data_IF_786960751832
#
_entry.id   IF_786960751832
#
_cell.length_a   1.000
_cell.length_b   1.000
_cell.length_c   1.000
_cell.angle_alpha   90.00
_cell.angle_beta   90.00
_cell.angle_gamma   90.00
#
_symmetry.space_group_name_H-M   'P 1'
#
loop_
_entity.id
_entity.type
_entity.pdbx_description
1 polymer ?
#
# COMPACT_ATOMS: atom_id res chain seq x y z
N UNK A 1 49.36 -18.64 -12.43
CA UNK A 1 48.32 -18.68 -11.62
C UNK A 1 47.80 -17.16 -10.42
N UNK A 2 48.48 -16.39 -10.96
CA UNK A 2 48.09 -15.06 -10.68
C UNK A 2 47.08 -14.53 -11.41
N UNK A 3 46.75 -14.02 -12.68
CA UNK A 3 45.82 -13.64 -13.28
C UNK A 3 44.47 -14.52 -12.88
N UNK A 4 43.76 -15.74 -13.01
CA UNK A 4 42.75 -16.04 -12.37
C UNK A 4 42.57 -15.71 -10.89
N UNK A 5 42.89 -15.71 -9.91
CA UNK A 5 42.83 -15.38 -8.96
C UNK A 5 42.49 -13.90 -8.83
N UNK A 6 43.13 -12.93 -9.92
CA UNK A 6 42.30 -11.62 -9.87
C UNK A 6 41.29 -11.65 -10.70
N UNK A 7 41.06 -12.11 -11.84
CA UNK A 7 39.86 -12.35 -12.18
C UNK A 7 38.75 -12.67 -11.73
N UNK A 8 39.07 -13.64 -10.74
CA UNK A 8 38.28 -14.15 -9.65
C UNK A 8 37.24 -13.28 -8.77
N UNK A 9 38.37 -12.35 -8.22
CA UNK A 9 38.34 -11.24 -7.21
C UNK A 9 37.33 -10.33 -8.11
N UNK A 10 37.74 -9.80 -9.02
CA UNK A 10 37.09 -8.97 -9.71
C UNK A 10 35.54 -9.18 -10.06
N UNK A 11 35.62 -10.69 -10.58
CA UNK A 11 33.96 -10.90 -10.76
C UNK A 11 33.41 -10.79 -9.53
N UNK A 12 33.67 -11.65 -8.48
CA UNK A 12 33.05 -11.77 -6.94
C UNK A 12 32.72 -10.19 -6.61
N UNK A 13 33.55 -9.05 -6.83
CA UNK A 13 33.43 -7.52 -6.33
C UNK A 13 31.64 -7.34 -7.56
N UNK A 14 32.27 -7.63 -8.55
CA UNK A 14 30.95 -6.84 -9.70
C UNK A 14 29.52 -7.31 -9.25
N UNK A 15 29.48 -8.66 -8.60
CA UNK A 15 28.59 -9.38 -9.04
C UNK A 15 27.85 -9.40 -7.71
N UNK A 16 28.80 -8.74 -6.43
CA UNK A 16 27.76 -8.41 -5.10
C UNK A 16 27.50 -6.76 -5.17
N UNK A 17 28.13 -5.93 -6.39
CA UNK A 17 27.75 -4.78 -6.72
C UNK A 17 26.30 -4.63 -7.23
N UNK A 18 25.99 -5.74 -8.75
CA UNK A 18 25.06 -6.23 -9.11
C UNK A 18 23.94 -6.50 -8.76
N UNK A 19 24.29 -6.93 -7.74
CA UNK A 19 23.30 -7.76 -6.41
C UNK A 19 22.83 -6.92 -5.56
N UNK A 20 23.53 -5.87 -5.11
CA UNK A 20 23.44 -4.85 -4.56
C UNK A 20 22.52 -3.85 -5.31
N UNK A 21 22.72 -3.64 -6.46
CA UNK A 21 21.97 -2.47 -7.34
C UNK A 21 20.70 -2.97 -7.26
N UNK A 22 20.69 -4.55 -7.14
CA UNK A 22 18.69 -4.88 -7.81
C UNK A 22 17.97 -4.78 -6.16
N UNK A 23 19.11 -4.84 -5.18
CA UNK A 23 18.38 -4.87 -4.06
C UNK A 23 18.38 -3.29 -3.44
N UNK A 24 18.69 -2.24 -3.79
CA UNK A 24 18.35 -1.18 -4.00
C UNK A 24 17.37 -0.70 -5.33
N UNK A 25 17.27 -1.69 -6.15
CA UNK A 25 15.56 -1.43 -6.88
C UNK A 25 14.34 -1.56 -6.70
N UNK A 26 14.72 -3.18 -5.63
CA UNK A 26 13.79 -3.65 -4.76
C UNK A 26 13.53 -2.66 -3.90
N UNK A 27 14.41 -2.19 -2.55
CA UNK A 27 14.24 -1.05 -1.68
C UNK A 27 13.75 0.04 -2.19
N UNK A 28 13.89 0.83 -3.14
CA UNK A 28 13.50 1.96 -3.78
C UNK A 28 11.62 1.71 -4.34
N UNK A 29 11.25 0.66 -4.88
CA UNK A 29 9.70 -0.01 -5.05
C UNK A 29 9.20 -0.14 -3.84
N UNK A 30 9.52 -0.80 -2.55
CA UNK A 30 9.03 -0.84 -1.53
C UNK A 30 9.22 0.81 -0.57
N UNK A 31 9.74 1.33 -0.95
CA UNK A 31 9.50 2.61 -0.61
C UNK A 31 8.47 3.41 -1.55
N UNK A 32 8.73 3.57 -2.68
CA UNK A 32 7.79 4.30 -3.03
C UNK A 32 6.30 3.36 -2.84
N UNK A 33 6.22 2.39 -2.72
CA UNK A 33 4.45 1.83 -2.46
C UNK A 33 3.89 2.44 -0.81
N UNK A 34 5.00 2.96 -0.11
CA UNK A 34 4.97 3.13 0.96
C UNK A 34 4.30 4.75 0.99
N UNK A 35 5.54 5.46 0.37
CA UNK A 35 5.09 6.82 0.10
C UNK A 35 3.75 7.03 -0.60
N UNK A 36 3.45 6.08 -1.69
CA UNK A 36 2.30 6.24 -2.70
C UNK A 36 1.17 6.11 -1.56
N UNK A 37 0.94 5.47 -0.48
CA UNK A 37 -0.05 4.65 0.40
C UNK A 37 -0.48 5.86 1.02
N UNK A 38 0.73 6.58 1.54
CA UNK A 38 0.47 7.54 2.33
C UNK A 38 0.02 8.57 1.83
N UNK A 39 0.18 9.13 0.26
CA UNK A 39 -0.12 10.18 0.13
C UNK A 39 -1.33 9.68 -1.04
N UNK A 40 -1.97 8.79 -1.09
CA UNK A 40 -2.93 8.64 -1.63
C UNK A 40 -4.12 8.69 -0.82
N UNK A 41 -4.68 8.89 0.24
CA UNK A 41 -5.65 8.76 1.10
C UNK A 41 -5.62 7.30 2.02
N UNK A 42 -5.23 6.44 1.26
CA UNK A 42 -6.00 5.00 1.40
C UNK A 42 -4.91 5.07 2.99
N UNK A 43 -4.53 5.15 3.49
CA UNK A 43 -3.81 5.08 4.86
C UNK A 43 -4.82 5.52 6.29
N UNK A 44 -5.37 6.83 5.67
CA UNK A 44 -6.55 7.43 6.38
C UNK A 44 -7.51 6.93 6.20
N UNK A 45 -7.79 6.11 5.42
CA UNK A 45 -9.36 5.20 5.20
C UNK A 45 -9.16 3.54 6.11
N UNK A 46 -7.68 3.39 5.72
CA UNK A 46 -7.46 1.96 6.38
C UNK A 46 -7.24 2.42 7.84
N UNK A 47 -6.59 3.24 8.54
CA UNK A 47 -6.55 3.49 9.69
C UNK A 47 -7.67 3.82 10.65
N UNK A 48 -8.70 3.92 10.42
CA UNK A 48 -10.01 3.85 10.79
C UNK A 48 -10.84 2.84 10.49
N UNK A 49 -10.18 2.13 10.50
CA UNK A 49 -10.06 0.35 9.49
C UNK A 49 -9.14 -1.01 10.57
N UNK A 50 -8.28 -0.01 10.73
CA UNK A 50 -6.89 -1.02 11.71
C UNK A 50 -5.90 0.09 11.85
N UNK A 51 -6.27 0.10 13.11
CA UNK A 51 -4.94 1.69 13.74
C UNK A 51 -3.99 1.18 13.83
N UNK A 52 -2.73 -0.27 13.50
CA UNK A 52 -1.76 0.03 13.07
C UNK A 52 -1.18 0.09 11.65
N UNK A 53 -2.18 0.48 11.05
CA UNK A 53 -1.69 0.66 9.18
C UNK A 53 -1.09 1.62 8.89
N UNK A 54 -1.57 2.81 9.85
CA UNK A 54 -0.06 4.30 9.46
C UNK A 54 1.42 3.63 10.04
N UNK A 55 1.09 2.91 11.24
CA UNK A 55 2.34 2.34 11.61
C UNK A 55 2.87 1.16 10.62
N UNK A 56 2.50 0.45 9.75
CA UNK A 56 3.06 -0.24 8.89
C UNK A 56 3.35 0.31 7.22
N UNK A 57 2.30 0.97 6.88
CA UNK A 57 3.40 2.27 6.31
C UNK A 57 4.19 2.56 6.69
N UNK A 58 4.29 3.55 7.33
CA UNK A 58 5.21 3.64 8.07
C UNK A 58 6.58 2.80 8.33
N UNK A 59 6.16 1.60 9.01
CA UNK A 59 7.50 0.75 8.49
C UNK A 59 7.98 0.19 7.32
N UNK A 60 6.90 0.84 6.45
CA UNK A 60 7.49 0.08 5.04
C UNK A 60 8.18 1.53 4.71
N UNK A 61 7.63 2.22 5.06
CA UNK A 61 8.80 3.65 4.08
C UNK A 61 10.13 3.20 5.07
N UNK A 62 10.10 2.81 6.11
CA UNK A 62 11.86 2.63 7.18
C UNK A 62 12.59 1.66 6.44
N UNK A 63 11.37 0.29 6.29
CA UNK A 63 12.24 -0.53 5.54
C UNK A 63 12.97 -0.48 4.46
N UNK A 64 11.85 0.14 3.69
CA UNK A 64 12.71 0.71 2.14
C UNK A 64 13.73 1.40 2.27
N UNK A 65 13.73 2.78 3.22
CA UNK A 65 15.39 3.60 3.25
C UNK A 65 16.23 2.44 3.90
N UNK A 66 16.02 1.67 4.85
CA UNK A 66 17.06 0.67 5.18
C UNK A 66 17.65 -0.02 4.32
N UNK A 67 16.99 -0.67 3.69
CA UNK A 67 17.68 -1.81 2.49
C UNK A 67 18.19 -0.57 1.40
N UNK A 68 17.71 0.52 0.66
CA UNK A 68 18.69 1.26 0.29
C UNK A 68 19.86 1.64 0.90
N UNK A 69 19.81 1.93 1.93
CA UNK A 69 21.10 2.39 2.73
C UNK A 69 21.95 1.29 3.02
N UNK A 70 21.31 -0.41 3.53
CA UNK A 70 22.25 -1.55 3.40
C UNK A 70 22.72 -1.61 2.16
N UNK A 71 22.10 -1.55 0.98
CA UNK A 71 22.83 -2.08 -0.68
C UNK A 71 24.15 -0.82 -0.83
N UNK A 72 23.71 0.31 -0.15
CA UNK A 72 25.29 1.55 -0.61
C UNK A 72 26.01 0.84 0.58
N UNK A 73 25.56 0.77 1.81
CA UNK A 73 26.79 0.20 2.53
C UNK A 73 27.62 -1.19 1.81
N UNK A 74 26.28 -2.32 1.59
CA UNK A 74 27.24 -3.57 0.94
C UNK A 74 28.04 -3.38 -0.17
N UNK A 75 27.52 -2.13 -1.00
CA UNK A 75 28.20 -1.80 -2.06
C UNK A 75 30.00 -1.25 -1.47
N UNK A 76 30.04 -0.35 -0.89
CA UNK A 76 31.07 0.50 0.07
C UNK A 76 32.26 -0.57 0.91
N UNK A 77 31.64 -1.44 1.43
CA UNK A 77 32.09 -2.68 2.03
C UNK A 77 32.76 -3.69 0.99
N UNK A 78 31.99 -3.96 -0.16
CA UNK A 78 31.81 -4.77 -1.20
C UNK A 78 34.14 -4.34 -1.85
N UNK A 79 33.48 -2.69 -2.45
CA UNK A 79 34.83 -1.93 -2.17
C UNK A 79 36.29 -2.15 -1.35
N UNK A 80 35.69 -1.86 -0.02
CA UNK A 80 36.51 -1.31 0.81
C UNK A 80 37.29 -2.28 1.24
N UNK A 81 36.69 -3.98 1.06
CA UNK A 81 36.84 -5.38 1.15
C UNK A 81 36.71 -5.30 2.89
N UNK A 82 35.58 -4.34 3.68
CA UNK A 82 35.46 -4.67 5.00
C UNK A 82 34.77 -5.94 5.78
N UNK A 83 36.29 -6.66 6.01
CA UNK A 83 35.42 -7.78 6.48
C UNK A 83 34.16 -7.85 7.72
N UNK A 84 34.19 -6.74 8.62
CA UNK A 84 33.49 -6.86 9.60
C UNK A 84 32.28 -6.00 9.35
N UNK A 85 32.44 -5.02 7.98
CA UNK A 85 31.27 -4.68 7.25
C UNK A 85 29.98 -5.88 6.70
N UNK A 86 30.70 -6.77 5.79
CA UNK A 86 30.43 -8.15 5.66
C UNK A 86 29.42 -8.99 6.18
N UNK A 87 30.19 -8.82 7.69
CA UNK A 87 29.23 -9.98 8.80
C UNK A 87 28.36 -9.25 9.20
N UNK A 88 27.86 -7.85 9.63
CA UNK A 88 26.99 -6.77 9.79
C UNK A 88 26.33 -6.93 8.74
N UNK A 89 26.55 -6.95 7.59
CA UNK A 89 25.67 -6.95 6.28
C UNK A 89 25.05 -7.82 6.31
N UNK A 90 25.20 -9.16 6.31
CA UNK A 90 24.87 -10.96 6.40
C UNK A 90 23.86 -10.62 7.45
N UNK A 91 24.42 -10.44 8.78
CA UNK A 91 23.18 -10.56 9.72
C UNK A 91 22.32 -9.97 10.10
N UNK A 92 22.50 -8.56 8.97
CA UNK A 92 20.96 -7.66 8.56
C UNK A 92 19.77 -8.21 7.63
N UNK A 93 20.61 -8.77 6.46
CA UNK A 93 19.92 -9.10 5.38
C UNK A 93 19.16 -10.35 5.61
N UNK A 94 19.71 -10.90 6.49
CA UNK A 94 18.79 -12.46 7.34
C UNK A 94 17.62 -11.99 7.91
N UNK A 95 17.57 -10.82 8.85
CA UNK A 95 16.31 -10.09 9.28
C UNK A 95 15.39 -9.61 8.37
N UNK A 96 15.73 -8.63 7.36
CA UNK A 96 15.15 -8.39 5.86
C UNK A 96 14.36 -10.02 5.57
N UNK A 97 15.34 -10.88 5.57
CA UNK A 97 14.86 -12.10 4.46
C UNK A 97 13.93 -12.73 5.41
N UNK A 98 13.89 -12.44 6.80
CA UNK A 98 12.50 -13.09 7.90
C UNK A 98 11.50 -12.27 7.23
N UNK A 99 11.45 -10.84 7.79
CA UNK A 99 10.35 -9.85 7.14
C UNK A 99 9.66 -10.22 5.96
N UNK A 100 10.51 -9.92 4.95
CA UNK A 100 9.95 -10.44 3.70
C UNK A 100 9.29 -11.77 3.40
N UNK A 101 9.40 -12.86 4.20
CA UNK A 101 8.95 -14.05 3.98
C UNK A 101 7.59 -13.93 4.79
N UNK A 102 7.08 -13.26 5.46
CA UNK A 102 5.94 -12.72 6.50
C UNK A 102 4.98 -12.61 5.51
N UNK A 103 5.61 -10.80 5.07
CA UNK A 103 5.30 -10.39 3.51
C UNK A 103 4.68 -11.17 2.55
N UNK A 104 5.30 -11.88 2.56
CA UNK A 104 5.09 -12.63 0.78
C UNK A 104 3.92 -13.77 1.45
N UNK A 105 4.23 -14.51 2.45
CA UNK A 105 3.00 -15.69 3.21
C UNK A 105 1.55 -14.82 3.31
N UNK A 106 1.73 -13.19 3.73
CA UNK A 106 0.29 -12.70 4.00
C UNK A 106 -0.07 -12.17 2.92
N UNK A 107 0.59 -11.74 2.04
CA UNK A 107 -0.14 -11.51 0.62
C UNK A 107 -0.46 -12.43 -0.26
N UNK A 108 0.41 -13.64 0.15
CA UNK A 108 -0.61 -14.78 -0.67
C UNK A 108 -1.69 -15.50 0.01
N UNK A 109 -1.99 -15.00 1.25
CA UNK A 109 -3.00 -15.80 1.98
C UNK A 109 -4.16 -14.82 1.39
N UNK A 110 -3.80 -13.10 1.40
CA UNK A 110 -5.49 -12.30 1.42
C UNK A 110 -5.29 -12.49 -0.35
N UNK A 111 -4.44 -12.99 -1.32
CA UNK A 111 -4.78 -13.07 -2.38
C UNK A 111 -5.43 -14.31 -2.41
N UNK A 112 -5.35 -15.39 -1.78
CA UNK A 112 -6.20 -16.71 -1.89
C UNK A 112 -7.61 -16.27 -1.68
N UNK A 113 -7.31 -15.63 -0.52
CA UNK A 113 -9.01 -15.13 -0.20
C UNK A 113 -9.87 -14.45 -0.59
N UNK A 114 -9.07 -13.33 -1.06
CA UNK A 114 -9.77 -12.35 -2.27
C UNK A 114 -10.63 -13.11 -3.37
N UNK A 115 -9.59 -14.60 -4.06
CA UNK A 115 -10.28 -15.53 -4.88
C UNK A 115 -11.64 -16.21 -4.33
N UNK A 116 -10.97 -16.80 -3.41
CA UNK A 116 -11.59 -17.69 -2.29
C UNK A 116 -13.40 -16.68 -2.01
N UNK A 117 -13.19 -15.67 -2.24
CA UNK A 117 -14.40 -15.17 -1.48
C UNK A 117 -14.86 -14.18 -3.17
N UNK A 118 -14.58 -14.65 -4.29
CA UNK A 118 -15.14 -14.04 -5.31
C UNK A 118 -15.97 -14.88 -6.04
N UNK A 119 -15.64 -15.71 -6.23
CA UNK A 119 -16.47 -17.43 -6.13
C UNK A 119 -17.18 -17.80 -5.65
N UNK A 120 -17.27 -17.51 -4.43
CA UNK A 120 -18.57 -17.44 -3.12
C UNK A 120 -19.60 -16.16 -3.35
N UNK A 121 -20.95 -17.14 -2.79
CA UNK A 121 -22.00 -16.23 -2.54
C UNK A 121 -21.61 -15.34 -0.95
N UNK A 122 -21.66 -13.75 -1.66
CA UNK A 122 -21.71 -13.09 -0.25
C UNK A 122 -22.82 -12.96 0.73
N UNK A 123 -22.30 -13.19 2.29
CA UNK A 123 -21.38 -13.08 2.81
C UNK A 123 -20.24 -14.24 2.30
N UNK A 124 -19.36 -14.67 2.49
CA UNK A 124 -18.22 -15.43 2.24
C UNK A 124 -18.01 -16.29 3.51
N UNK A 125 -17.83 -14.91 4.66
CA UNK A 125 -17.15 -15.46 5.82
C UNK A 125 -17.92 -13.95 6.84
N UNK A 126 -17.95 -14.37 8.44
CA UNK A 126 -17.35 -12.94 8.76
C UNK A 126 -16.77 -11.69 8.72
N UNK A 127 -15.24 -12.32 8.13
CA UNK A 127 -14.55 -11.34 7.69
C UNK A 127 -14.31 -10.39 7.01
N UNK A 128 -15.32 -10.79 5.18
CA UNK A 128 -16.11 -10.21 4.74
C UNK A 128 -16.72 -9.29 4.60
N UNK A 129 -18.24 -9.95 5.80
CA UNK A 129 -18.39 -8.36 6.19
C UNK A 129 -18.51 -7.10 7.24
N UNK A 130 -16.96 -7.69 7.80
CA UNK A 130 -15.74 -6.50 8.22
C UNK A 130 -15.54 -5.43 7.42
N UNK A 131 -15.08 -6.31 6.25
CA UNK A 131 -14.61 -5.58 4.82
C UNK A 131 -15.48 -5.03 4.35
N UNK A 132 -16.31 -5.63 3.82
CA UNK A 132 -18.11 -4.49 3.51
C UNK A 132 -17.85 -3.15 4.50
N UNK A 133 -18.55 -3.49 5.83
CA UNK A 133 -18.64 -2.42 6.42
C UNK A 133 -17.80 -1.09 6.36
N UNK A 134 -16.16 -1.47 6.16
CA UNK A 134 -15.26 -0.80 6.22
C UNK A 134 -14.72 -0.05 4.97
N UNK A 135 -15.05 -1.05 3.70
CA UNK A 135 -15.17 -0.47 2.01
C UNK A 135 -16.36 0.67 1.98
N UNK A 136 -17.35 0.16 2.63
CA UNK A 136 -18.63 1.13 2.54
C UNK A 136 -18.36 2.40 3.06
N UNK A 137 -17.59 2.76 4.41
CA UNK A 137 -17.54 3.71 4.77
C UNK A 137 -16.01 4.59 4.07
N UNK A 138 -15.43 4.08 3.83
CA UNK A 138 -14.24 4.29 3.04
C UNK A 138 -14.69 4.93 1.24
N UNK A 139 -15.61 4.47 0.88
CA UNK A 139 -16.05 4.60 0.01
C UNK A 139 -17.24 6.03 -0.43
N UNK A 140 -17.88 6.23 1.04
CA UNK A 140 -18.52 6.98 1.20
C UNK A 140 -17.71 8.45 1.99
N UNK A 141 -17.17 8.48 2.41
CA UNK A 141 -16.10 9.56 2.82
C UNK A 141 -15.35 10.21 1.25
N UNK A 142 -14.89 9.43 1.23
CA UNK A 142 -14.44 9.57 -0.24
C UNK A 142 -15.18 10.46 -1.19
N UNK A 143 -16.29 9.72 -1.37
CA UNK A 143 -17.32 10.13 -2.51
C UNK A 143 -17.90 11.88 -1.77
N UNK A 144 -18.40 11.64 -0.29
CA UNK A 144 -18.34 13.21 0.57
C UNK A 144 -17.37 14.49 -0.14
N UNK A 145 -16.26 13.56 0.44
CA UNK A 145 -15.05 14.58 -0.21
C UNK A 145 -15.50 15.09 -1.63
N UNK A 146 -15.50 14.41 -2.81
CA UNK A 146 -15.38 14.98 -4.03
C UNK A 146 -17.06 15.83 -4.09
N UNK A 147 -18.07 15.11 -3.86
CA UNK A 147 -19.59 15.57 -3.89
C UNK A 147 -19.62 17.03 -3.32
N UNK A 148 -18.85 17.21 -2.22
CA UNK A 148 -19.07 18.43 -1.48
C UNK A 148 -17.72 19.47 -1.85
N UNK A 149 -16.83 19.31 -2.49
CA UNK A 149 -15.52 20.55 -2.77
C UNK A 149 -15.48 20.37 -4.56
N UNK A 150 -15.81 19.61 -5.26
CA UNK A 150 -15.81 18.95 -6.65
C UNK A 150 -16.73 19.09 -7.45
N UNK A 151 -17.85 18.62 -6.92
CA UNK A 151 -19.46 18.16 -7.71
C UNK A 151 -20.46 19.28 -7.69
N UNK A 152 -21.81 19.28 -8.58
CA UNK A 152 -22.65 20.24 -8.67
C UNK A 152 -23.41 20.41 -7.12
N UNK A 153 -24.08 21.06 -6.85
CA UNK A 153 -25.15 20.88 -5.96
C UNK A 153 -26.26 20.47 -6.39
N UNK A 154 -26.68 19.54 -7.09
CA UNK A 154 -27.47 18.98 -7.61
C UNK A 154 -27.13 17.48 -7.09
N UNK A 155 -25.65 17.17 -7.30
CA UNK A 155 -25.23 15.97 -6.79
C UNK A 155 -25.32 15.88 -5.35
N UNK A 156 -24.82 17.06 -4.92
CA UNK A 156 -25.11 16.99 -3.43
C UNK A 156 -26.45 16.95 -2.46
N UNK A 157 -27.19 17.42 -3.01
CA UNK A 157 -28.65 17.59 -2.58
C UNK A 157 -29.14 16.38 -2.59
N UNK A 158 -29.33 15.26 -4.34
CA UNK A 158 -29.44 14.33 -4.39
C UNK A 158 -28.58 12.93 -3.61
N UNK A 159 -27.62 13.60 -3.04
CA UNK A 159 -26.61 12.68 -1.91
C UNK A 159 -27.74 12.40 -0.91
N UNK A 160 -27.58 13.95 0.18
CA UNK A 160 -28.11 14.18 1.34
C UNK A 160 -29.87 14.25 1.26
N UNK A 161 -30.31 14.38 0.41
CA UNK A 161 -31.61 15.20 0.73
C UNK A 161 -32.55 14.63 -0.71
N UNK A 162 -32.72 13.12 -1.34
CA UNK A 162 -33.16 12.44 -2.03
C UNK A 162 -34.63 12.94 -2.76
N UNK A 163 -35.29 12.94 -1.80
CA UNK A 163 -36.93 13.09 -1.80
C UNK A 163 -36.86 14.78 -1.64
N UNK A 164 -36.15 15.44 -1.95
CA UNK A 164 -35.95 16.86 -2.09
C UNK A 164 -37.29 17.16 -3.29
N UNK A 165 -38.42 18.51 -2.26
CA UNK A 165 -39.05 18.60 -3.90
C UNK A 165 -38.37 19.58 -4.71
N UNK A 166 -39.27 19.12 -6.10
CA UNK A 166 -38.65 19.74 -6.93
C UNK A 166 -38.89 21.45 -7.30
N UNK A 167 -39.73 22.12 -6.37
CA UNK A 167 -40.02 23.34 -6.34
C UNK A 167 -38.54 23.94 -5.47
N UNK A 168 -38.20 23.15 -4.16
CA UNK A 168 -36.80 23.89 -3.80
C UNK A 168 -35.88 23.45 -4.16
N UNK A 169 -35.49 22.70 -5.06
CA UNK A 169 -34.53 21.83 -5.88
C UNK A 169 -34.42 23.35 -7.17
N UNK A 170 -35.24 23.49 -7.50
CA UNK A 170 -34.96 25.06 -8.98
C UNK A 170 -34.50 25.94 -8.05
N UNK A 171 -34.32 26.39 -6.72
CA UNK A 171 -34.35 27.58 -6.07
C UNK A 171 -32.38 27.69 -6.11
N UNK A 172 -31.93 26.38 -6.27
CA UNK A 172 -30.30 26.19 -6.43
C UNK A 172 -30.22 25.45 -7.54
N UNK A 173 -30.91 25.26 -8.57
CA UNK A 173 -30.48 24.83 -10.00
C UNK A 173 -29.42 26.18 -10.56
N UNK A 174 -28.99 27.63 -10.47
CA UNK A 174 -28.54 28.31 -10.92
C UNK A 174 -27.39 28.88 -10.07
N UNK A 175 -27.72 28.10 -9.11
CA UNK A 175 -26.58 29.12 -8.09
C UNK A 175 -24.66 28.80 -8.88
N UNK A 176 -24.35 29.60 -8.13
CA UNK A 176 -22.60 29.99 -8.75
C UNK A 176 -22.05 29.88 -7.75
N UNK A 177 -22.16 28.87 -7.17
CA UNK A 177 -21.11 28.75 -5.62
C UNK A 177 -21.09 26.91 -5.92
N UNK A 178 -20.03 26.51 -4.74
CA UNK A 178 -19.95 25.13 -4.13
C UNK A 178 -20.91 24.74 -3.43
N UNK A 179 -20.96 23.66 -2.89
CA UNK A 179 -22.05 22.99 -1.20
C UNK A 179 -21.38 24.13 0.26
N UNK A 180 -20.63 24.93 0.36
CA UNK A 180 -20.02 25.82 1.23
C UNK A 180 -20.94 26.84 0.55
N UNK A 181 -20.95 27.37 -0.10
CA UNK A 181 -21.57 28.79 -0.93
C UNK A 181 -23.29 28.23 -0.22
N UNK A 182 -23.70 27.35 -0.81
CA UNK A 182 -25.10 27.06 0.01
C UNK A 182 -25.01 27.07 1.31
N UNK A 183 -24.51 25.94 1.79
CA UNK A 183 -24.40 26.30 3.41
C UNK A 183 -24.33 27.47 4.03
N UNK A 184 -23.42 28.71 3.80
CA UNK A 184 -23.50 29.80 4.19
C UNK A 184 -24.20 30.84 3.54
N UNK A 185 -25.16 30.55 3.22
CA UNK A 185 -25.89 31.35 2.32
C UNK A 185 -27.76 31.57 2.83
N UNK A 186 -27.81 30.07 2.57
CA UNK A 186 -29.24 29.19 2.92
C UNK A 186 -29.53 28.43 4.20
N UNK A 187 -28.64 28.10 4.68
CA UNK A 187 -29.29 27.46 5.83
C UNK A 187 -29.55 27.77 7.06
N UNK A 188 -30.03 29.15 7.17
CA UNK A 188 -30.63 30.12 7.48
C UNK A 188 -32.43 30.15 7.30
N UNK A 189 -32.81 30.03 6.30
CA UNK A 189 -33.60 29.59 5.23
C UNK A 189 -34.20 28.35 5.03
N UNK A 190 -34.05 27.58 4.81
CA UNK A 190 -33.82 26.19 4.69
C UNK A 190 -32.84 25.00 5.36
N UNK A 191 -33.97 24.24 6.79
CA UNK A 191 -33.42 23.66 7.59
C UNK A 191 -32.98 22.00 7.03
N UNK A 192 -33.48 21.95 6.07
CA UNK A 192 -33.62 20.35 5.44
C UNK A 192 -32.30 20.50 4.87
N UNK A 193 -31.28 22.02 4.60
CA UNK A 193 -30.28 22.01 4.10
C UNK A 193 -28.92 21.26 5.43
N UNK A 194 -29.28 21.52 6.64
CA UNK A 194 -28.37 20.89 7.68
C UNK A 194 -27.72 19.27 7.37
N UNK A 195 -28.66 18.36 6.95
CA UNK A 195 -27.83 17.32 6.40
C UNK A 195 -27.32 17.13 5.77
N UNK A 196 -26.78 18.20 4.40
CA UNK A 196 -26.14 18.39 3.28
C UNK A 196 -24.88 18.99 3.94
N UNK A 197 -25.44 20.31 4.76
CA UNK A 197 -23.80 20.86 5.47
C UNK A 197 -22.92 20.35 6.50
N UNK A 198 -23.88 19.36 7.47
CA UNK A 198 -23.11 18.58 8.21
C UNK A 198 -22.72 17.70 7.92
N UNK A 199 -22.87 16.62 6.81
CA UNK A 199 -22.72 15.65 6.23
C UNK A 199 -21.42 15.88 5.04
N UNK A 200 -21.21 17.50 4.79
CA UNK A 200 -19.89 17.58 4.03
C UNK A 200 -18.91 18.04 5.01
N UNK A 201 -19.25 18.81 6.09
CA UNK A 201 -18.15 18.90 6.74
C UNK A 201 -17.65 17.86 7.53
N UNK A 202 -18.66 16.45 7.69
CA UNK A 202 -17.89 15.16 8.05
C UNK A 202 -16.70 15.19 6.69
N UNK A 203 -17.33 15.25 5.59
CA UNK A 203 -16.39 14.29 4.82
C UNK A 203 -15.42 15.16 4.55
N UNK A 204 -15.27 16.64 4.50
CA UNK A 204 -14.16 17.77 4.28
C UNK A 204 -12.70 16.75 5.66
N UNK A 205 -13.00 16.25 6.73
CA UNK A 205 -11.81 15.96 7.24
C UNK A 205 -10.98 14.85 6.22
N UNK A 206 -11.52 14.04 5.33
CA UNK A 206 -11.19 13.13 4.24
C UNK A 206 -10.38 13.57 3.37
N UNK A 207 -9.58 15.05 3.13
CA UNK A 207 -9.01 15.31 2.01
C UNK A 207 -8.03 14.88 1.14
N UNK A 208 -7.45 13.72 1.17
CA UNK A 208 -6.90 12.76 0.63
C UNK A 208 -6.73 11.83 -0.03
N UNK A 209 -7.81 11.82 -0.50
CA UNK A 209 -9.19 10.35 -0.89
C UNK A 209 -9.17 11.04 -2.50
N UNK A 210 -8.21 11.05 -2.97
CA UNK A 210 -8.24 11.48 -5.04
C UNK A 210 -8.27 10.20 -5.11
N UNK A 211 -7.20 9.40 -4.58
CA UNK A 211 -7.03 7.89 -5.49
C UNK A 211 -8.22 6.47 -5.37
N UNK A 212 -9.16 6.93 -4.06
CA UNK A 212 -9.77 6.36 -4.18
C UNK A 212 -11.22 6.91 -4.78
N UNK A 213 -11.35 8.03 -5.01
CA UNK A 213 -12.13 8.65 -6.50
C UNK A 213 -11.82 8.06 -7.62
N UNK A 214 -10.40 8.29 -8.07
CA UNK A 214 -10.23 7.68 -8.98
C UNK A 214 -10.23 6.55 -9.93
N UNK A 215 -10.26 5.40 -8.60
CA UNK A 215 -10.37 4.34 -8.47
C UNK A 215 -11.59 3.93 -8.42
N UNK A 216 -12.89 4.36 -8.13
CA UNK A 216 -14.08 4.49 -8.08
C UNK A 216 -15.12 4.68 -9.40
N UNK A 217 -14.03 6.00 -10.09
CA UNK A 217 -14.83 6.20 -11.01
C UNK A 217 -14.20 5.78 -11.94
N UNK A 218 -13.15 4.41 -12.21
CA UNK A 218 -13.09 4.36 -13.16
C UNK A 218 -13.13 2.54 -13.16
N UNK A 219 -13.67 2.23 -11.86
CA UNK A 219 -14.03 0.45 -11.55
C UNK A 219 -15.14 0.33 -11.08
N UNK A 220 -15.55 0.93 -10.04
CA UNK A 220 -17.04 1.30 -9.44
C UNK A 220 -18.02 2.64 -9.43
N UNK A 221 -17.76 3.60 -10.47
CA UNK A 221 -18.55 3.94 -10.56
C UNK A 221 -19.96 4.49 -9.93
N UNK A 222 -19.78 5.59 -9.20
CA UNK A 222 -20.61 6.08 -8.44
C UNK A 222 -22.66 5.64 -9.20
N UNK A 223 -23.32 4.68 -8.49
CA UNK A 223 -24.80 4.77 -8.95
C UNK A 223 -25.33 5.89 -8.29
N UNK A 224 -27.22 6.57 -8.60
CA UNK A 224 -28.11 6.55 -7.70
C UNK A 224 -28.33 5.84 -6.21
N UNK A 225 -28.37 4.82 -6.46
CA UNK A 225 -28.34 3.99 -5.22
C UNK A 225 -27.45 4.06 -4.10
N UNK A 226 -25.89 4.13 -4.26
CA UNK A 226 -24.79 4.28 -3.79
C UNK A 226 -24.46 5.33 -3.15
N UNK A 227 -25.19 6.67 -3.84
CA UNK A 227 -24.72 8.33 -3.72
C UNK A 227 -25.97 7.91 -2.16
N UNK A 228 -27.13 7.58 -2.48
CA UNK A 228 -28.11 7.98 -1.42
C UNK A 228 -28.06 7.19 -0.18
N UNK A 229 -27.58 5.82 -0.53
CA UNK A 229 -26.95 5.04 0.79
C UNK A 229 -25.68 5.52 1.47
N UNK A 230 -24.61 6.60 0.95
CA UNK A 230 -23.13 7.22 1.25
C UNK A 230 -24.35 8.52 2.53
N UNK A 231 -25.21 8.93 1.73
CA UNK A 231 -25.51 10.38 2.35
C UNK A 231 -26.18 9.94 3.60
N UNK A 232 -27.16 9.05 3.48
CA UNK A 232 -27.72 8.27 4.62
C UNK A 232 -26.13 8.03 6.14
N UNK A 233 -25.70 7.47 5.17
CA UNK A 233 -24.55 6.67 6.48
C UNK A 233 -24.23 8.32 6.76
N UNK A 234 -23.09 9.06 5.94
CA UNK A 234 -22.86 10.59 5.99
C UNK A 234 -23.55 11.41 7.18
N UNK A 235 -24.47 11.29 6.67
CA UNK A 235 -25.60 11.84 7.73
C UNK A 235 -26.14 11.63 9.21
N UNK A 236 -25.78 10.48 9.52
CA UNK A 236 -26.45 9.22 10.76
C UNK A 236 -25.59 8.77 10.94
N UNK A 237 -24.18 8.26 10.52
CA UNK A 237 -23.23 7.09 10.82
C UNK A 237 -23.91 5.61 10.59
N UNK A 238 -25.29 5.53 10.50
CA UNK A 238 -25.84 4.43 10.25
C UNK A 238 -25.33 3.39 9.22
N UNK A 239 -24.94 2.51 9.24
CA UNK A 239 -24.27 1.67 8.49
C UNK A 239 -25.51 0.28 7.80
N UNK A 240 -26.24 0.35 8.69
CA UNK A 240 -27.81 -0.45 8.34
C UNK A 240 -28.98 0.00 7.22
N UNK A 241 -28.86 0.96 6.91
CA UNK A 241 -29.68 1.96 6.08
C UNK A 241 -30.48 0.96 4.96
N UNK A 242 -31.29 1.06 5.35
CA UNK A 242 -32.92 0.27 3.87
C UNK A 242 -32.52 1.36 2.94
N UNK A 243 -32.02 2.06 2.61
CA UNK A 243 -32.40 3.39 1.42
C UNK A 243 -30.75 3.17 1.00
N UNK A 244 -31.58 3.12 -0.54
CA UNK A 244 -30.36 2.63 -1.51
C UNK A 244 -29.65 1.28 -1.16
N UNK A 245 -28.21 1.22 -1.81
CA UNK A 245 -27.31 0.22 -2.13
C UNK A 245 -26.60 0.71 -1.52
N UNK A 246 -25.75 -0.47 -0.87
CA UNK A 246 -24.27 -0.36 -0.22
C UNK A 246 -23.26 -0.17 -1.05
N UNK A 247 -21.96 0.50 -1.22
CA UNK A 247 -21.08 0.00 -2.26
C UNK A 247 -20.53 -0.94 -2.58
N UNK A 248 -20.08 -1.43 -1.49
CA UNK A 248 -19.18 -2.83 -1.56
C UNK A 248 -20.36 -4.02 -2.09
N UNK A 249 -21.55 -4.10 -2.18
CA UNK A 249 -22.53 -4.77 -2.96
C UNK A 249 -22.23 -4.72 -4.17
N UNK A 250 -22.01 -3.44 -4.55
CA UNK A 250 -22.00 -3.22 -6.01
C UNK A 250 -20.91 -3.32 -6.74
N UNK A 251 -19.41 -2.93 -5.82
CA UNK A 251 -18.33 -2.88 -5.99
C UNK A 251 -17.54 -4.18 -5.67
N UNK A 252 -17.92 -5.63 -5.22
CA UNK A 252 -17.40 -6.55 -4.74
C UNK A 252 -16.29 -7.07 -5.47
N UNK A 253 -17.08 -7.62 -6.68
CA UNK A 253 -16.09 -7.79 -7.24
C UNK A 253 -14.97 -7.11 -8.34
N UNK A 254 -15.01 -5.68 -8.13
CA UNK A 254 -14.01 -4.86 -8.46
C UNK A 254 -13.08 -4.32 -7.55
N UNK A 255 -13.58 -4.87 -6.37
CA UNK A 255 -12.82 -4.71 -5.13
C UNK A 255 -11.36 -5.93 -4.96
N UNK A 256 -12.54 -6.93 -5.10
CA UNK A 256 -11.75 -8.31 -4.50
C UNK A 256 -10.63 -8.34 -5.89
N UNK A 257 -10.36 -8.21 -6.84
CA UNK A 257 -10.06 -8.00 -8.20
C UNK A 257 -8.57 -6.95 -8.20
N UNK A 258 -8.90 -5.48 -7.15
CA UNK A 258 -8.10 -5.00 -7.10
C UNK A 258 -7.37 -5.32 -5.69
N UNK A 259 -7.43 -5.83 -4.89
CA UNK A 259 -6.69 -7.06 -3.85
C UNK A 259 -5.79 -8.12 -4.49
N UNK A 260 -6.75 -8.66 -5.05
CA UNK A 260 -5.85 -9.81 -5.61
C UNK A 260 -4.72 -9.24 -6.75
N UNK A 261 -4.40 -8.39 -7.33
CA UNK A 261 -3.82 -8.04 -8.01
C UNK A 261 -2.88 -6.87 -7.69
N UNK A 262 -3.25 -6.40 -6.20
CA UNK A 262 -2.37 -5.50 -5.19
C UNK A 262 -1.43 -6.59 -4.81
N UNK A 263 -2.06 -7.49 -3.63
CA UNK A 263 -1.31 -8.43 -3.20
C UNK A 263 -0.51 -9.64 -4.00
N UNK A 264 -0.89 -9.73 -5.09
CA UNK A 264 0.27 -10.32 -6.28
C UNK A 264 1.36 -9.61 -6.38
N UNK A 265 1.37 -8.66 -6.73
CA UNK A 265 1.96 -7.87 -7.36
C UNK A 265 3.54 -7.58 -5.88
N UNK A 266 2.69 -7.21 -4.74
CA UNK A 266 3.50 -7.27 -3.52
C UNK A 266 3.91 -8.58 -3.33
N UNK A 267 3.40 -9.85 -3.17
CA UNK A 267 4.31 -10.98 -3.33
C UNK A 267 5.47 -11.41 -4.12
N UNK A 268 5.50 -11.10 -5.24
CA UNK A 268 6.18 -11.50 -6.70
C UNK A 268 7.65 -10.68 -6.06
N UNK A 269 6.89 -8.98 -5.38
CA UNK A 269 8.04 -8.19 -5.09
C UNK A 269 9.01 -8.68 -3.89
N UNK A 270 8.10 -9.52 -2.91
CA UNK A 270 8.70 -10.11 -1.88
C UNK A 270 10.08 -10.88 -2.27
N UNK A 271 9.53 -11.58 -3.07
CA UNK A 271 9.67 -13.39 -3.24
C UNK A 271 11.34 -12.78 -3.71
N UNK A 272 11.35 -11.35 -4.40
CA UNK A 272 12.47 -10.95 -5.50
C UNK A 272 13.61 -10.65 -4.62
N UNK A 273 12.96 -9.83 -3.56
CA UNK A 273 13.93 -9.53 -2.32
C UNK A 273 14.52 -10.88 -1.37
N UNK A 274 13.83 -11.23 -1.07
CA UNK A 274 14.09 -12.81 -0.46
C UNK A 274 15.00 -13.68 -1.13
N UNK A 275 14.65 -13.51 -2.71
CA UNK A 275 15.98 -14.06 -3.67
C UNK A 275 17.50 -13.37 -3.21
N UNK A 276 17.39 -12.61 -3.25
CA UNK A 276 18.51 -11.42 -3.38
C UNK A 276 19.30 -11.41 -2.09
N UNK A 277 18.54 -11.48 -1.08
CA UNK A 277 18.45 -11.47 0.21
C UNK A 277 19.76 -12.86 0.61
N UNK A 278 19.41 -13.87 -0.10
CA UNK A 278 19.53 -15.23 0.24
C UNK A 278 20.83 -15.29 -0.49
N UNK A 279 20.74 -14.86 -1.88
CA UNK A 279 22.28 -14.68 -2.66
C UNK A 279 23.39 -13.93 -1.90
N UNK A 280 23.02 -12.73 -1.63
CA UNK A 280 23.92 -11.86 -0.48
C UNK A 280 24.34 -12.81 0.83
N UNK A 281 23.84 -13.46 1.30
CA UNK A 281 23.96 -14.22 2.67
C UNK A 281 25.19 -15.20 1.96
N UNK A 282 24.71 -15.83 1.30
CA UNK A 282 25.28 -17.20 0.86
C UNK A 282 26.99 -16.71 0.23
N UNK A 283 26.87 -15.46 -0.52
CA UNK A 283 28.21 -15.06 -0.98
C UNK A 283 29.34 -14.10 -0.11
N UNK A 284 28.39 -13.95 0.96
CA UNK A 284 29.46 -13.58 2.41
C UNK A 284 29.89 -14.29 2.95
N UNK A 285 29.24 -15.29 2.94
CA UNK A 285 29.34 -17.27 3.44
C UNK A 285 30.79 -17.68 3.25
N UNK A 286 30.25 -17.48 1.82
CA UNK A 286 31.61 -18.24 0.88
C UNK A 286 32.57 -17.30 0.83
N UNK A 287 32.97 -15.63 0.45
CA UNK A 287 33.97 -14.74 0.36
C UNK A 287 34.58 -15.26 1.98
N UNK A 288 33.90 -15.44 3.14
CA UNK A 288 34.70 -15.39 4.25
C UNK A 288 35.14 -16.62 4.67
N UNK A 289 34.66 -18.03 3.70
CA UNK A 289 35.16 -19.32 4.33
C UNK A 289 36.50 -19.42 3.15
N UNK A 290 36.61 -18.91 2.18
CA UNK A 290 37.92 -18.83 1.10
C UNK A 290 38.64 -17.76 1.95
N UNK A 291 38.92 -17.01 2.44
CA UNK A 291 39.35 -16.09 3.31
C UNK A 291 40.17 -16.84 4.41
N UNK A 292 38.83 -17.70 4.79
CA UNK A 292 39.91 -18.53 6.08
C UNK A 292 40.82 -19.88 5.58
N UNK A 293 40.40 -20.53 4.46
CA UNK A 293 41.75 -21.45 3.82
C UNK A 293 43.09 -20.26 3.50
N UNK A 294 43.93 -21.06 4.66
CA UNK A 294 45.06 -20.33 4.21
C UNK A 294 45.65 -21.22 2.90
N UNK A 295 45.76 -20.48 1.62
CA UNK A 295 46.50 -20.67 0.79
C UNK A 295 47.65 -21.89 1.24
N UNK A 296 47.50 -23.16 1.22
CA UNK A 296 48.60 -24.22 1.30
C UNK A 296 50.02 -23.66 0.96
N UNK A 297 50.70 -23.16 2.37
CA UNK A 297 51.82 -23.17 2.04
C UNK A 297 52.88 -23.94 1.45
N UNK A 298 52.93 -24.42 0.29
CA UNK A 298 54.26 -24.61 -0.82
C UNK A 298 55.59 -24.27 0.05
N UNK A 299 56.24 -25.74 0.75
CA UNK A 299 57.78 -25.48 1.02
C UNK A 299 57.77 -25.20 2.84
N UNK A 300 58.42 -26.66 3.20
CA UNK A 300 59.65 -26.76 3.30
C UNK A 300 60.19 -28.28 3.51
N UNK A 301 61.20 -28.18 2.94
CA UNK A 301 62.38 -29.46 3.20
C UNK A 301 62.20 -30.70 4.32
N UNK A 302 62.52 -31.72 3.73
CA UNK A 302 62.85 -32.74 4.56
C UNK A 302 63.48 -34.12 3.83
N UNK A 303 64.40 -33.85 2.93
CA UNK A 303 64.86 -35.64 2.18
C UNK A 303 66.18 -35.49 2.40
N UNK A 304 66.93 -35.52 3.14
CA UNK A 304 68.22 -35.30 3.33
C UNK A 304 68.74 -37.06 3.60
N UNK A 305 68.90 -37.93 2.71
CA UNK A 305 69.76 -38.98 2.75
C UNK A 305 70.55 -39.33 1.68
N UNK A 306 71.59 -39.91 1.20
CA UNK A 306 72.29 -40.47 0.37
C UNK A 306 72.22 -39.50 -1.25
#
# INVERSE_FOLDING_TARGET
MGRCSCLTKCVSEVILIAINCILALGGALVLYVGIYLRHTGWVDVIEGYWSPIDSIVTALIVIGAVIIGLALWGSVAALCRWRFGLCIYASVMLLVFILFVIVAVSAFLLRHRANDWEDSTYPASSDEESVKEKFDQAYCYAQGEFICNQASISDALTMFIPTLDSSVASVFENMTGGVNTLCDEYLSDYDVLSSVCDGCEQARQFKDFSSVVDWANDKCPRSADTIIWCGVFLGTGDTNSSSGTAPYSECRTEFLNLVEKYTLWLGVGSIIVCAGSLMVITFACILRRRDRRPASPEMHSAYGRF
#
